data_IF_908026715394
#
_entry.id   IF_908026715394
#
_cell.length_a   1.000
_cell.length_b   1.000
_cell.length_c   1.000
_cell.angle_alpha   90.00
_cell.angle_beta   90.00
_cell.angle_gamma   90.00
#
_symmetry.space_group_name_H-M   'P 1'
#
loop_
_entity.id
_entity.type
_entity.pdbx_description
1 polymer ?
#
# COMPACT_ATOMS: atom_id res chain seq x y z
N UNK A 1 -25.00 -6.63 27.66
CA UNK A 1 -24.07 -5.44 27.95
C UNK A 1 -22.96 -6.25 27.11
N UNK A 2 -22.70 -6.28 26.01
CA UNK A 2 -21.76 -6.99 25.12
C UNK A 2 -20.73 -6.02 24.64
N UNK A 3 -19.52 -5.96 25.58
CA UNK A 3 -18.66 -5.45 25.62
C UNK A 3 -17.94 -4.63 24.57
N UNK A 4 -17.75 -3.50 24.04
CA UNK A 4 -17.15 -2.95 23.34
C UNK A 4 -15.92 -2.80 23.39
N UNK A 5 -15.26 -3.72 23.48
CA UNK A 5 -13.56 -3.77 22.92
C UNK A 5 -12.94 -2.77 22.44
N UNK A 6 -12.26 -1.96 22.77
CA UNK A 6 -12.05 -0.72 22.10
C UNK A 6 -10.55 -1.36 21.80
N UNK A 7 -10.87 -1.89 20.41
CA UNK A 7 -9.79 -2.11 19.33
C UNK A 7 -8.87 -0.85 19.04
N UNK A 8 -8.09 -0.96 19.48
CA UNK A 8 -7.14 0.41 19.14
C UNK A 8 -6.72 0.72 17.18
N UNK A 9 -7.29 1.87 17.17
CA UNK A 9 -7.34 1.84 15.69
C UNK A 9 -6.20 1.51 15.10
N UNK A 10 -6.77 0.81 13.73
CA UNK A 10 -5.68 -0.25 12.99
C UNK A 10 -4.73 1.03 12.01
N UNK A 11 -4.96 2.21 12.35
CA UNK A 11 -4.04 3.28 11.71
C UNK A 11 -2.73 3.04 13.04
N UNK A 12 -3.02 3.42 14.29
CA UNK A 12 -2.20 3.62 15.42
C UNK A 12 -1.32 2.18 16.07
N UNK A 13 -2.01 0.96 14.89
CA UNK A 13 -1.36 -0.29 15.09
C UNK A 13 0.00 -0.09 14.02
N UNK A 14 -0.63 0.39 12.74
CA UNK A 14 0.73 0.43 12.28
C UNK A 14 1.66 1.73 12.36
N UNK A 15 1.42 2.50 13.29
CA UNK A 15 2.40 3.50 13.64
C UNK A 15 3.23 3.00 14.36
N UNK A 16 2.89 2.17 15.40
CA UNK A 16 3.60 1.94 16.39
C UNK A 16 4.30 0.86 15.84
N UNK A 17 4.08 -0.17 15.13
CA UNK A 17 4.79 -1.32 14.43
C UNK A 17 6.07 -0.02 13.80
N UNK A 18 5.58 0.64 12.83
CA UNK A 18 6.65 1.91 12.48
C UNK A 18 7.52 2.05 13.49
N UNK A 19 7.17 2.70 14.34
CA UNK A 19 7.80 3.43 15.72
C UNK A 19 9.15 2.64 15.87
N UNK A 20 8.39 1.10 16.67
CA UNK A 20 9.38 0.08 16.88
C UNK A 20 10.50 -0.54 16.09
N UNK A 21 9.76 -0.50 14.87
CA UNK A 21 10.89 -0.75 13.95
C UNK A 21 12.16 0.25 13.64
N UNK A 22 11.71 1.28 13.39
CA UNK A 22 12.98 2.27 13.90
C UNK A 22 13.57 2.56 14.78
N UNK A 23 13.35 2.05 16.06
CA UNK A 23 13.78 2.41 17.53
C UNK A 23 14.63 1.05 16.95
N UNK A 24 14.49 0.45 16.94
CA UNK A 24 15.29 -0.88 16.51
C UNK A 24 16.47 -0.88 16.03
N UNK A 25 17.05 0.50 15.54
CA UNK A 25 18.38 0.73 15.19
C UNK A 25 19.40 1.19 15.58
N UNK A 26 19.18 0.58 17.14
CA UNK A 26 20.24 2.20 17.84
C UNK A 26 22.09 1.75 17.73
N UNK A 27 22.15 0.24 16.99
CA UNK A 27 23.59 0.14 17.15
C UNK A 27 24.03 -0.91 15.72
N UNK A 28 24.36 0.10 14.68
CA UNK A 28 24.55 -0.10 12.95
C UNK A 28 25.71 -0.42 13.24
N UNK A 29 26.23 -1.13 12.52
CA UNK A 29 27.51 -0.97 11.32
C UNK A 29 27.96 -0.54 10.30
N UNK A 30 26.97 0.36 9.84
CA UNK A 30 26.85 1.27 8.88
C UNK A 30 26.27 2.47 9.19
N UNK A 31 26.88 3.31 8.37
CA UNK A 31 26.24 5.06 8.63
C UNK A 31 26.32 5.58 7.24
N UNK A 32 25.36 6.99 7.24
CA UNK A 32 25.50 7.26 6.07
C UNK A 32 26.47 8.97 5.39
N UNK A 33 27.28 9.09 4.48
CA UNK A 33 27.93 9.64 4.22
C UNK A 33 27.38 11.16 4.51
N UNK A 34 28.09 12.19 4.84
CA UNK A 34 27.56 13.71 4.67
C UNK A 34 27.80 13.58 3.43
N UNK A 35 26.83 14.40 2.70
CA UNK A 35 26.63 14.82 1.48
C UNK A 35 27.43 16.63 1.41
N UNK A 36 28.37 16.19 1.47
CA UNK A 36 28.91 18.15 1.54
C UNK A 36 30.18 18.34 2.22
N UNK A 37 31.25 18.08 1.74
CA UNK A 37 32.79 18.47 1.66
C UNK A 37 33.79 18.30 0.82
N UNK A 38 33.55 19.00 -0.79
CA UNK A 38 34.72 18.91 -1.00
C UNK A 38 35.50 19.92 -0.84
N UNK A 39 36.90 19.79 0.34
CA UNK A 39 37.08 20.41 0.93
C UNK A 39 38.96 19.83 0.17
N UNK A 40 39.68 20.32 0.25
CA UNK A 40 40.62 19.26 -0.66
C UNK A 40 41.88 19.12 0.04
N UNK A 41 42.83 18.23 -0.63
CA UNK A 41 44.06 17.86 0.21
C UNK A 41 44.51 16.68 1.66
N UNK A 42 43.34 15.47 1.27
CA UNK A 42 44.66 14.52 1.67
C UNK A 42 45.21 13.32 0.88
N UNK A 43 46.05 13.00 0.84
CA UNK A 43 46.63 11.76 0.13
C UNK A 43 46.47 10.89 1.11
N UNK A 44 44.85 10.01 1.11
CA UNK A 44 44.62 9.28 0.99
C UNK A 44 44.44 7.62 0.36
N UNK A 45 45.17 7.10 0.10
CA UNK A 45 45.00 5.82 -0.76
C UNK A 45 44.13 4.90 -0.19
N UNK A 46 42.47 4.80 -1.08
CA UNK A 46 41.35 4.71 -0.80
C UNK A 46 40.71 3.52 -1.91
N UNK A 47 41.11 2.36 -1.98
CA UNK A 47 40.62 1.65 -3.06
C UNK A 47 39.13 1.50 -3.56
N UNK A 48 38.20 1.89 -3.19
CA UNK A 48 36.87 1.60 -3.23
C UNK A 48 36.12 2.71 -3.95
N UNK A 49 36.20 3.55 -5.24
CA UNK A 49 35.99 4.60 -5.82
C UNK A 49 35.17 3.29 -7.29
N UNK A 50 34.62 1.96 -7.04
CA UNK A 50 34.08 1.11 -7.54
C UNK A 50 32.81 0.58 -7.45
N UNK A 51 32.38 0.85 -6.58
CA UNK A 51 31.07 0.21 -5.77
C UNK A 51 29.75 1.06 -6.63
N UNK A 52 29.31 0.25 -7.74
CA UNK A 52 28.02 -0.30 -7.93
C UNK A 52 27.41 1.49 -8.18
N UNK A 53 27.20 2.27 -8.90
CA UNK A 53 26.49 3.23 -9.31
C UNK A 53 25.49 2.22 -10.36
N UNK A 54 24.76 1.25 -9.77
CA UNK A 54 23.41 0.98 -10.42
C UNK A 54 23.01 1.19 -11.93
N UNK A 55 23.37 1.43 -13.30
CA UNK A 55 23.46 2.31 -14.38
C UNK A 55 21.71 2.49 -14.65
N UNK A 56 20.88 2.50 -13.52
CA UNK A 56 19.46 2.44 -13.66
C UNK A 56 18.86 3.71 -12.72
N UNK A 57 19.19 4.22 -12.04
CA UNK A 57 18.57 4.82 -11.05
C UNK A 57 18.84 6.64 -10.69
N UNK A 58 18.97 7.06 -11.42
CA UNK A 58 19.50 8.58 -10.99
C UNK A 58 18.42 9.55 -10.37
N UNK A 59 17.21 8.48 -10.22
CA UNK A 59 16.03 9.46 -9.58
C UNK A 59 16.40 9.43 -7.83
N UNK A 60 17.59 9.82 -7.31
CA UNK A 60 17.57 9.32 -5.69
C UNK A 60 19.11 10.28 -5.38
N UNK A 61 19.63 10.77 -6.08
CA UNK A 61 20.65 12.09 -5.92
C UNK A 61 20.80 12.94 -5.22
N UNK A 62 19.44 12.81 -4.38
CA UNK A 62 19.56 13.59 -2.66
C UNK A 62 19.64 12.49 -1.77
N UNK A 63 19.44 10.72 -1.91
CA UNK A 63 20.03 10.19 -0.67
C UNK A 63 21.33 9.95 -0.20
N UNK A 64 21.92 10.23 1.20
CA UNK A 64 23.39 9.68 0.89
C UNK A 64 23.99 8.73 0.85
N UNK A 65 24.86 8.26 0.78
CA UNK A 65 25.30 7.12 0.34
C UNK A 65 25.65 6.37 1.60
N UNK A 66 24.83 4.86 1.84
CA UNK A 66 25.08 3.98 2.78
C UNK A 66 26.45 3.91 3.26
N UNK A 67 27.85 3.82 4.16
CA UNK A 67 29.07 3.08 3.94
C UNK A 67 29.02 2.08 5.53
N UNK A 68 30.28 1.23 5.38
CA UNK A 68 30.47 0.23 6.03
C UNK A 68 31.98 0.03 6.34
N UNK A 69 31.93 0.04 7.18
CA UNK A 69 33.93 -0.58 7.56
C UNK A 69 34.45 -2.00 6.90
N UNK A 70 35.73 -1.26 6.01
CA UNK A 70 36.39 -3.05 6.00
C UNK A 70 36.23 -3.87 7.43
N UNK A 71 36.28 -5.24 6.92
CA UNK A 71 35.48 -5.93 5.93
C UNK A 71 34.52 -5.96 5.36
N UNK A 72 33.57 -5.33 6.21
CA UNK A 72 31.80 -5.02 6.33
C UNK A 72 31.33 -5.30 6.89
N UNK A 73 30.17 -5.50 7.11
CA UNK A 73 28.86 -6.20 7.99
C UNK A 73 29.46 -7.13 8.47
N UNK A 74 29.45 -7.14 10.27
CA UNK A 74 29.22 -9.06 10.56
C UNK A 74 27.99 -9.75 10.09
N UNK A 75 27.45 -10.92 10.29
CA UNK A 75 27.34 -11.96 10.41
C UNK A 75 25.37 -11.67 11.32
N UNK A 76 25.68 -11.44 12.76
CA UNK A 76 24.50 -10.60 13.05
C UNK A 76 24.05 -9.70 12.77
N UNK A 77 24.51 -8.56 12.03
CA UNK A 77 24.54 -7.43 11.81
C UNK A 77 23.57 -7.54 10.57
N UNK A 78 24.25 -8.66 9.55
CA UNK A 78 23.53 -9.09 7.67
C UNK A 78 22.44 -9.59 8.55
N UNK A 79 22.03 -10.49 9.14
CA UNK A 79 20.83 -10.98 9.84
C UNK A 79 19.92 -10.41 10.47
N UNK A 80 20.06 -9.49 11.39
CA UNK A 80 19.51 -8.50 12.05
C UNK A 80 18.96 -7.68 10.77
N UNK A 81 19.49 -7.20 10.17
CA UNK A 81 19.22 -6.14 8.50
C UNK A 81 18.26 -7.36 7.96
N UNK A 82 18.51 -8.57 7.93
CA UNK A 82 17.23 -9.19 6.87
C UNK A 82 15.85 -9.44 7.66
N UNK A 83 16.12 -9.25 9.30
CA UNK A 83 15.10 -9.54 10.14
C UNK A 83 14.29 -8.18 9.74
N UNK A 84 14.88 -6.95 9.91
CA UNK A 84 14.58 -5.37 9.55
C UNK A 84 13.70 -5.32 8.51
N UNK A 85 14.53 -5.83 7.58
CA UNK A 85 13.85 -5.84 6.21
C UNK A 85 12.22 -6.78 6.13
N UNK A 86 12.58 -7.76 6.46
CA UNK A 86 11.44 -8.84 6.48
C UNK A 86 10.41 -8.21 7.40
N UNK A 87 10.17 -7.28 8.69
CA UNK A 87 9.38 -6.77 9.24
C UNK A 87 8.68 -5.84 8.91
N UNK A 88 9.53 -5.23 8.25
CA UNK A 88 9.33 -4.03 6.73
C UNK A 88 8.29 -3.81 6.06
N UNK A 89 8.36 -5.33 5.33
CA UNK A 89 7.97 -5.57 4.41
C UNK A 89 6.38 -6.36 4.91
N UNK A 90 6.39 -6.86 6.15
CA UNK A 90 4.91 -7.26 6.95
C UNK A 90 4.09 -6.17 6.97
N UNK A 91 4.94 -4.88 7.88
CA UNK A 91 3.95 -3.49 8.09
C UNK A 91 3.03 -3.29 6.69
N UNK A 92 4.49 -3.37 6.04
CA UNK A 92 3.97 -2.70 4.20
C UNK A 92 2.78 -3.18 3.77
N UNK A 93 3.01 -4.55 4.08
CA UNK A 93 1.82 -5.65 2.92
C UNK A 93 0.02 -5.49 4.50
N UNK A 94 0.78 -4.98 5.23
CA UNK A 94 -0.91 -5.17 6.32
C UNK A 94 -1.42 -3.41 6.12
N UNK A 95 -0.23 -2.89 6.00
CA UNK A 95 -1.01 -1.39 5.65
C UNK A 95 -1.58 -1.05 4.43
N UNK A 96 -0.90 -1.99 3.04
CA UNK A 96 -1.43 -1.84 1.59
C UNK A 96 -2.95 -2.43 1.75
N UNK A 97 -3.04 -3.68 2.55
CA UNK A 97 -3.95 -4.51 2.95
C UNK A 97 -5.40 -3.54 3.60
N UNK A 98 -4.86 -2.80 4.71
CA UNK A 98 -5.95 -2.24 5.26
C UNK A 98 -6.43 -1.03 4.46
N UNK A 99 -5.71 -0.43 3.81
CA UNK A 99 -5.79 0.99 2.85
C UNK A 99 -6.63 0.02 1.62
N UNK A 100 -6.48 -1.22 0.84
CA UNK A 100 -7.43 -1.53 -0.12
C UNK A 100 -9.00 -2.12 0.85
N UNK A 101 -8.87 -2.73 2.15
CA UNK A 101 -10.23 -2.62 3.14
C UNK A 101 -11.41 -1.36 2.46
N UNK A 102 -10.34 -0.48 3.18
CA UNK A 102 -10.73 1.23 2.76
C UNK A 102 -11.73 1.49 1.85
N UNK A 103 -10.65 1.48 0.62
CA UNK A 103 -11.27 1.70 -0.73
C UNK A 103 -12.12 0.96 -1.36
N UNK A 104 -12.27 -0.60 -1.07
CA UNK A 104 -13.40 -0.96 -1.42
C UNK A 104 -14.84 -0.64 -0.60
N UNK A 105 -14.97 -0.70 0.43
CA UNK A 105 -16.21 0.15 1.19
C UNK A 105 -16.25 1.64 0.67
N UNK A 106 -15.36 2.31 0.19
CA UNK A 106 -15.78 3.48 -1.21
C UNK A 106 -17.19 3.71 -1.59
N UNK A 107 -18.17 4.05 -1.46
CA UNK A 107 -19.11 4.60 -2.36
C UNK A 107 -18.58 5.76 -3.55
N UNK A 108 -18.82 5.34 -4.95
CA UNK A 108 -18.57 6.41 -6.10
C UNK A 108 -19.91 6.99 -6.86
N UNK A 109 -19.79 7.67 -6.79
CA UNK A 109 -21.48 8.28 -7.39
C UNK A 109 -21.58 7.90 -9.33
N UNK A 110 -22.87 7.70 -9.03
CA UNK A 110 -23.47 6.74 -10.43
C UNK A 110 -22.84 8.04 -12.03
N UNK A 111 -22.50 9.09 -11.47
CA UNK A 111 -22.59 10.57 -12.54
C UNK A 111 -20.73 10.12 -12.59
N UNK A 112 -19.88 9.97 -12.10
CA UNK A 112 -18.41 9.56 -11.88
C UNK A 112 -18.18 8.22 -13.39
N UNK A 113 -19.20 6.77 -13.14
CA UNK A 113 -18.74 5.59 -13.82
C UNK A 113 -18.68 5.96 -15.13
N UNK A 114 -19.18 6.76 -16.02
CA UNK A 114 -19.08 6.84 -17.76
C UNK A 114 -17.25 7.40 -17.35
N UNK A 115 -16.88 8.05 -17.01
CA UNK A 115 -15.53 8.98 -16.87
C UNK A 115 -13.95 7.72 -16.41
N UNK A 116 -14.43 6.38 -15.59
CA UNK A 116 -13.66 5.81 -15.08
C UNK A 116 -12.90 4.66 -16.94
N UNK A 117 -11.84 4.25 -16.58
CA UNK A 117 -11.29 3.23 -17.68
C UNK A 117 -12.18 1.99 -17.57
N UNK A 118 -13.01 1.46 -18.63
CA UNK A 118 -13.69 0.25 -18.76
C UNK A 118 -13.66 -0.73 -18.18
N UNK A 119 -12.32 -0.85 -17.74
CA UNK A 119 -11.71 -2.17 -16.75
C UNK A 119 -12.26 -1.88 -15.57
N UNK A 120 -11.78 -0.79 -15.01
CA UNK A 120 -11.96 -0.36 -13.58
C UNK A 120 -13.36 -0.29 -12.89
N UNK A 121 -14.04 0.46 -14.59
CA UNK A 121 -15.97 0.31 -14.13
C UNK A 121 -16.81 -1.14 -14.28
N UNK A 122 -16.24 -1.72 -14.98
CA UNK A 122 -16.15 -3.47 -15.03
C UNK A 122 -16.52 -4.22 -13.73
N UNK A 123 -15.02 -3.56 -13.34
CA UNK A 123 -14.49 -5.02 -11.95
C UNK A 123 -15.55 -3.97 -10.51
N UNK A 124 -15.66 -2.51 -10.65
CA UNK A 124 -16.30 -2.16 -9.53
C UNK A 124 -17.89 -2.49 -9.87
N UNK A 125 -18.65 -2.71 -10.90
CA UNK A 125 -19.77 -3.11 -11.22
C UNK A 125 -20.20 -4.63 -11.16
N UNK A 126 -19.58 -5.39 -11.28
CA UNK A 126 -19.30 -6.70 -10.99
C UNK A 126 -18.97 -7.28 -9.03
N UNK A 127 -17.98 -6.51 -8.47
CA UNK A 127 -17.68 -6.26 -7.27
C UNK A 127 -18.99 -6.12 -6.37
N UNK A 128 -20.26 -4.94 -6.81
CA UNK A 128 -21.20 -4.37 -6.63
C UNK A 128 -22.27 -5.23 -6.46
N UNK A 129 -22.29 -5.89 -7.78
CA UNK A 129 -23.29 -7.14 -8.19
C UNK A 129 -23.49 -8.43 -7.28
N UNK A 130 -21.92 -9.04 -7.53
CA UNK A 130 -22.10 -9.82 -5.65
C UNK A 130 -22.62 -9.76 -4.85
N UNK A 131 -22.24 -8.58 -4.11
CA UNK A 131 -22.48 -8.28 -2.35
C UNK A 131 -23.92 -7.94 -2.84
N UNK A 132 -24.53 -7.12 -3.54
CA UNK A 132 -26.14 -7.39 -3.70
C UNK A 132 -26.97 -8.24 -4.02
N UNK A 133 -26.46 -9.87 -3.89
CA UNK A 133 -27.23 -10.73 -4.47
C UNK A 133 -27.98 -11.38 -3.16
N UNK A 134 -27.20 -10.72 -1.80
CA UNK A 134 -27.98 -11.33 -0.47
C UNK A 134 -28.85 -9.98 0.07
N UNK A 135 -29.41 -8.88 -0.94
CA UNK A 135 -30.84 -8.25 -0.49
C UNK A 135 -31.20 -7.50 -1.77
N UNK A 136 -31.61 -8.68 -2.93
CA UNK A 136 -32.06 -8.34 -4.15
C UNK A 136 -33.73 -8.86 -3.73
N UNK A 137 -34.62 -8.12 -4.14
CA UNK A 137 -35.87 -8.79 -3.99
C UNK A 137 -36.18 -10.17 -5.08
N UNK A 138 -37.10 -10.57 -4.51
CA UNK A 138 -37.47 -12.12 -5.23
C UNK A 138 -37.97 -12.66 -6.66
N UNK A 139 -38.42 -11.24 -6.86
CA UNK A 139 -38.76 -10.55 -8.58
C UNK A 139 -37.70 -10.75 -9.34
N UNK A 140 -36.11 -10.04 -8.69
CA UNK A 140 -35.12 -9.05 -10.08
C UNK A 140 -34.29 -10.55 -9.89
N UNK A 141 -34.30 -11.21 -8.76
CA UNK A 141 -33.48 -12.64 -8.65
C UNK A 141 -34.23 -13.55 -10.13
N UNK A 142 -35.75 -13.37 -9.87
CA UNK A 142 -36.08 -14.56 -10.76
C UNK A 142 -35.72 -13.44 -12.59
N UNK A 143 -35.82 -12.83 -13.00
CA UNK A 143 -34.68 -12.08 -13.91
C UNK A 143 -33.31 -12.71 -14.22
N UNK A 144 -32.53 -12.40 -12.98
CA UNK A 144 -31.01 -12.39 -13.13
C UNK A 144 -31.31 -13.98 -13.49
N UNK A 145 -31.69 -15.11 -12.79
CA UNK A 145 -31.87 -16.57 -13.12
C UNK A 145 -32.25 -16.89 -14.08
N UNK A 146 -32.96 -16.10 -14.67
CA UNK A 146 -33.53 -16.73 -16.33
C UNK A 146 -32.46 -16.10 -17.75
N UNK A 147 -31.58 -15.20 -17.01
CA UNK A 147 -30.72 -14.36 -17.76
C UNK A 147 -29.12 -15.04 -17.91
N UNK A 148 -28.66 -14.62 -16.01
CA UNK A 148 -26.90 -14.71 -16.18
C UNK A 148 -26.05 -15.38 -14.96
N UNK A 149 -26.67 -16.50 -14.47
CA UNK A 149 -26.16 -17.40 -13.44
C UNK A 149 -24.46 -17.23 -13.64
N UNK A 150 -24.46 -18.54 -14.76
CA UNK A 150 -22.87 -18.52 -15.61
C UNK A 150 -22.24 -17.19 -15.58
N UNK A 151 -22.99 -16.18 -16.37
CA UNK A 151 -21.97 -15.35 -16.84
C UNK A 151 -21.65 -14.11 -15.47
N UNK A 152 -22.35 -13.91 -14.43
CA UNK A 152 -22.31 -13.03 -12.96
C UNK A 152 -21.44 -14.47 -12.39
N UNK A 153 -21.27 -15.65 -12.40
CA UNK A 153 -19.94 -15.92 -11.15
C UNK A 153 -18.76 -15.85 -12.02
N UNK A 154 -18.79 -16.19 -13.55
CA UNK A 154 -17.61 -15.67 -14.08
C UNK A 154 -17.15 -14.39 -14.09
N UNK A 155 -17.69 -13.28 -14.23
CA UNK A 155 -17.55 -12.39 -13.95
C UNK A 155 -16.22 -11.77 -12.42
N UNK A 156 -17.53 -12.72 -11.33
CA UNK A 156 -17.14 -12.39 -9.97
C UNK A 156 -15.65 -13.18 -10.22
N UNK A 157 -15.41 -14.20 -10.59
CA UNK A 157 -14.32 -15.16 -11.08
C UNK A 157 -13.10 -14.27 -11.33
N UNK A 158 -13.64 -13.21 -12.66
CA UNK A 158 -12.60 -12.53 -13.25
C UNK A 158 -12.18 -10.95 -12.31
N UNK A 159 -13.03 -10.97 -11.41
CA UNK A 159 -13.13 -9.36 -10.97
C UNK A 159 -12.28 -9.82 -9.40
N UNK A 160 -12.39 -11.24 -9.00
CA UNK A 160 -11.36 -11.76 -8.31
C UNK A 160 -9.75 -11.66 -8.99
N UNK A 161 -9.88 -12.16 -9.65
CA UNK A 161 -8.57 -12.78 -10.58
C UNK A 161 -7.78 -11.37 -10.85
N UNK A 162 -8.53 -10.24 -11.25
CA UNK A 162 -8.10 -9.06 -11.92
C UNK A 162 -7.85 -8.43 -10.71
N UNK A 163 -7.83 -7.95 -9.03
CA UNK A 163 -7.42 -7.67 -8.12
C UNK A 163 -6.20 -8.38 -7.13
N UNK A 164 -6.41 -9.93 -7.37
CA UNK A 164 -5.47 -9.94 -6.90
C UNK A 164 -3.68 -10.12 -8.42
N UNK A 165 -4.12 -9.63 -9.48
CA UNK A 165 -3.03 -9.62 -10.34
C UNK A 165 -2.28 -7.88 -10.19
N UNK A 166 -3.52 -7.04 -9.61
CA UNK A 166 -3.40 -5.30 -9.23
C UNK A 166 -2.79 -5.64 -8.17
N UNK A 167 -3.11 -6.54 -6.97
CA UNK A 167 -2.44 -6.36 -5.87
C UNK A 167 -0.98 -7.21 -6.12
N UNK A 168 -0.51 -8.06 -6.98
CA UNK A 168 0.55 -8.42 -7.51
C UNK A 168 1.32 -7.44 -7.55
N UNK A 169 0.79 -6.77 -8.91
CA UNK A 169 1.26 -5.59 -9.55
C UNK A 169 2.18 -4.58 -8.54
N UNK A 170 1.46 -3.84 -7.68
CA UNK A 170 1.63 -3.33 -6.62
C UNK A 170 2.30 -3.63 -5.48
N UNK A 171 2.77 -5.01 -5.38
CA UNK A 171 3.95 -5.47 -4.37
C UNK A 171 4.78 -5.63 -5.18
N UNK A 172 4.91 -5.77 -6.52
CA UNK A 172 6.03 -5.53 -7.70
C UNK A 172 6.76 -4.60 -7.87
N UNK A 173 5.74 -3.50 -7.77
CA UNK A 173 6.14 -2.16 -8.34
C UNK A 173 5.50 -1.08 -6.82
N UNK A 174 6.12 -0.68 -5.85
CA UNK A 174 5.65 -0.03 -5.33
C UNK A 174 5.64 1.57 -5.66
N UNK A 175 6.33 2.03 -6.85
CA UNK A 175 6.32 3.12 -7.50
C UNK A 175 4.98 3.29 -8.53
N UNK A 176 4.11 2.25 -8.64
CA UNK A 176 3.00 2.21 -9.60
C UNK A 176 1.75 3.46 -8.55
N UNK A 177 1.93 4.19 -9.68
CA UNK A 177 0.33 5.31 -9.51
C UNK A 177 -1.05 4.47 -8.72
N UNK A 178 -1.53 4.70 -7.76
CA UNK A 178 -3.38 4.67 -7.31
C UNK A 178 -3.61 4.62 -9.13
N UNK A 179 -4.73 3.80 -8.66
CA UNK A 179 -5.68 3.97 -10.01
C UNK A 179 -6.38 4.82 -9.89
N UNK A 180 -7.38 4.93 -11.45
CA UNK A 180 -7.83 6.51 -11.44
C UNK A 180 -8.94 5.88 -10.91
N UNK A 181 -9.83 4.87 -10.91
CA UNK A 181 -10.60 4.41 -9.59
C UNK A 181 -10.22 4.81 -7.79
N UNK A 182 -9.36 4.44 -7.54
CA UNK A 182 -8.49 4.55 -6.17
C UNK A 182 -8.64 6.61 -5.74
N UNK A 183 -8.09 6.47 -6.81
CA UNK A 183 -8.00 8.28 -6.35
C UNK A 183 -9.59 8.96 -6.61
N UNK A 184 -10.17 8.73 -7.42
CA UNK A 184 -11.70 8.71 -7.59
C UNK A 184 -12.60 8.88 -5.91
N UNK A 185 -12.50 7.70 -5.51
CA UNK A 185 -12.79 7.46 -3.91
C UNK A 185 -12.43 8.21 -3.18
N UNK A 186 -11.16 8.26 -3.13
CA UNK A 186 -10.86 9.26 -1.98
C UNK A 186 -10.80 10.90 -2.35
N UNK A 187 -11.02 11.05 -3.43
CA UNK A 187 -11.31 12.69 -3.69
C UNK A 187 -12.95 12.96 -3.48
N UNK A 188 -13.59 11.62 -3.49
CA UNK A 188 -15.13 11.95 -3.40
C UNK A 188 -15.23 12.10 -2.02
N UNK A 189 -14.77 10.50 -1.37
CA UNK A 189 -14.88 10.22 0.24
C UNK A 189 -14.63 11.31 0.99
N UNK A 190 -13.30 12.10 0.55
CA UNK A 190 -13.17 13.12 1.49
C UNK A 190 -13.93 14.11 2.07
N UNK A 191 -15.06 14.07 1.39
CA UNK A 191 -16.09 14.93 2.15
C UNK A 191 -16.92 14.14 2.88
N UNK A 192 -16.57 12.78 3.03
CA UNK A 192 -17.25 11.94 4.02
C UNK A 192 -16.80 11.95 5.04
N UNK A 193 -15.61 12.19 5.13
CA UNK A 193 -14.46 12.19 6.33
C UNK A 193 -14.55 13.55 7.18
N UNK A 194 -14.98 14.50 6.75
CA UNK A 194 -15.10 15.69 7.40
C UNK A 194 -16.82 15.81 7.96
N UNK A 195 -17.66 15.15 7.19
CA UNK A 195 -18.81 14.61 7.93
C UNK A 195 -19.00 14.04 8.81
N UNK A 196 -18.04 12.45 9.34
CA UNK A 196 -18.02 11.89 10.28
C UNK A 196 -16.59 12.81 11.44
N UNK A 197 -16.05 13.67 11.49
CA UNK A 197 -15.36 14.44 11.99
C UNK A 197 -15.90 15.43 12.52
N UNK A 198 -17.12 16.42 11.56
CA UNK A 198 -18.50 17.35 12.27
C UNK A 198 -18.83 16.18 13.38
N UNK A 199 -19.81 15.05 12.86
CA UNK A 199 -20.52 14.60 13.79
C UNK A 199 -19.97 13.88 15.36
N UNK A 200 -18.84 13.83 15.11
CA UNK A 200 -17.77 13.37 16.22
C UNK A 200 -17.49 14.64 17.23
N UNK A 201 -17.86 15.79 16.73
CA UNK A 201 -17.57 17.14 17.44
C UNK A 201 -18.98 17.94 18.13
N UNK A 202 -20.18 17.69 18.01
CA UNK A 202 -21.14 18.04 18.29
C UNK A 202 -22.10 17.13 19.47
N UNK A 203 -21.30 16.47 20.55
CA UNK A 203 -21.57 16.16 21.30
C UNK A 203 -20.61 16.77 22.70
#
# INVERSE_FOLDING_TARGET
>A
MSGSGKGVCTAVTISNAITNLYDSFEKTEFWYAEQGSISGNSTRSGSFRKMVLSQGKEEKRWLPAPCVSSPGLSEKSKMHLRQKGSCANQIHKAAMAINSCILAGMEIPESYMPSLPKVEASMHTWRRNACLAHSKSSWDMVKDLMSDIDRSDNNHILAKRAENLLFYLKQRYPELSQTTLDTCKIQYNKASFYLIQIKHLEI
#
